data_IF_261860447957
#
_entry.id   IF_261860447957
#
_cell.length_a   1.000
_cell.length_b   1.000
_cell.length_c   1.000
_cell.angle_alpha   90.00
_cell.angle_beta   90.00
_cell.angle_gamma   90.00
#
_symmetry.space_group_name_H-M   'P 1'
#
loop_
_entity.id
_entity.type
_entity.pdbx_description
1 polymer ?
#
# COMPACT_ATOMS: atom_id res chain seq x y z
N UNK A 1 -4.23 -13.04 2.58
CA UNK A 1 -2.91 -13.88 2.32
C UNK A 1 -2.03 -13.97 3.47
N UNK A 2 -1.45 -14.99 3.27
CA UNK A 2 -0.64 -15.58 4.67
C UNK A 2 1.02 -14.18 4.35
N UNK A 3 1.02 -13.88 5.79
CA UNK A 3 2.46 -13.51 6.01
C UNK A 3 3.76 -14.27 5.06
N UNK A 4 4.52 -13.53 4.79
CA UNK A 4 6.01 -14.65 4.61
C UNK A 4 7.05 -14.02 5.43
N UNK A 5 7.31 -14.94 6.43
CA UNK A 5 8.57 -14.94 7.29
C UNK A 5 10.04 -14.64 6.09
N UNK A 6 10.75 -13.47 6.49
CA UNK A 6 11.91 -13.76 5.77
C UNK A 6 13.12 -13.11 6.83
N UNK A 7 14.65 -13.44 6.34
CA UNK A 7 15.41 -13.32 7.52
C UNK A 7 16.27 -12.07 5.99
N UNK A 8 17.46 -11.66 6.98
CA UNK A 8 18.36 -10.26 6.64
C UNK A 8 19.72 -11.21 5.87
N UNK A 9 19.71 -10.86 4.69
CA UNK A 9 21.02 -11.56 4.24
C UNK A 9 22.49 -11.73 4.93
N UNK A 10 22.74 -10.81 5.82
CA UNK A 10 23.81 -10.58 6.54
C UNK A 10 23.63 -11.42 7.88
N UNK A 11 22.14 -11.70 8.85
CA UNK A 11 22.39 -12.20 9.75
C UNK A 11 21.36 -12.74 9.59
N UNK A 12 21.49 -14.22 10.20
CA UNK A 12 20.59 -15.12 10.09
C UNK A 12 19.34 -15.35 11.27
N UNK A 13 19.92 -14.50 12.53
CA UNK A 13 18.84 -14.75 13.43
C UNK A 13 17.93 -13.71 13.36
N UNK A 14 17.91 -12.29 12.91
CA UNK A 14 17.05 -11.29 12.64
C UNK A 14 16.32 -11.50 11.45
N UNK A 15 14.83 -11.52 11.58
CA UNK A 15 13.74 -11.77 10.58
C UNK A 15 12.61 -10.74 10.88
N UNK A 16 11.98 -10.68 9.43
CA UNK A 16 10.48 -10.14 9.60
C UNK A 16 9.71 -10.70 8.57
N UNK A 17 8.57 -10.01 8.77
CA UNK A 17 7.20 -10.78 7.98
C UNK A 17 6.96 -9.50 6.93
N UNK A 18 6.60 -10.25 5.60
CA UNK A 18 5.90 -9.45 4.14
C UNK A 18 4.44 -10.17 3.92
N UNK A 19 4.19 -8.93 3.77
CA UNK A 19 2.32 -9.72 3.33
C UNK A 19 2.45 -9.05 1.60
N UNK A 20 2.69 -9.84 0.72
CA UNK A 20 3.04 -9.75 -0.45
C UNK A 20 1.29 -9.03 -1.60
N UNK A 21 2.23 -7.53 -1.53
CA UNK A 21 1.18 -6.30 -1.91
C UNK A 21 0.57 -7.26 -3.03
N UNK A 22 0.75 -7.29 -4.27
CA UNK A 22 0.09 -8.19 -5.59
C UNK A 22 -0.85 -8.58 -4.83
N UNK A 23 -0.35 -9.86 -3.98
CA UNK A 23 -1.65 -10.95 -3.68
C UNK A 23 -2.85 -10.10 -2.93
N UNK A 24 -2.41 -9.48 -1.86
CA UNK A 24 -3.35 -8.37 -1.60
C UNK A 24 -4.13 -7.67 -2.58
N UNK A 25 -3.83 -6.39 -3.13
CA UNK A 25 -4.32 -5.92 -4.37
C UNK A 25 -5.23 -7.28 -5.22
N UNK A 26 -4.81 -8.02 -5.33
CA UNK A 26 -5.12 -9.18 -6.30
C UNK A 26 -7.01 -9.40 -5.52
N UNK A 27 -6.84 -9.51 -3.94
CA UNK A 27 -8.00 -10.21 -3.05
C UNK A 27 -8.57 -8.90 -3.17
N UNK A 28 -8.48 -7.58 -2.55
CA UNK A 28 -8.69 -6.43 -3.14
C UNK A 28 -10.07 -5.99 -4.21
N UNK A 29 -9.28 -6.22 -5.41
CA UNK A 29 -9.99 -6.24 -6.43
C UNK A 29 -11.11 -7.46 -6.95
N UNK A 30 -10.63 -8.79 -6.57
CA UNK A 30 -11.63 -9.44 -6.88
C UNK A 30 -12.96 -9.05 -5.69
N UNK A 31 -12.99 -8.30 -5.15
CA UNK A 31 -14.51 -7.74 -4.49
C UNK A 31 -15.09 -6.93 -5.59
N UNK A 32 -16.39 -7.85 -5.70
CA UNK A 32 -16.48 -6.58 -6.99
C UNK A 32 -16.86 -5.32 -6.76
N UNK A 33 -17.95 -4.57 -5.48
CA UNK A 33 -18.04 -3.32 -5.52
C UNK A 33 -17.20 -2.39 -5.53
N UNK A 34 -15.37 -2.78 -4.49
CA UNK A 34 -14.64 -2.78 -4.89
C UNK A 34 -13.99 -2.74 -5.84
N UNK A 35 -13.38 -3.22 -6.49
CA UNK A 35 -12.97 -3.40 -7.65
C UNK A 35 -13.09 -2.43 -9.25
N UNK A 36 -15.08 -2.72 -9.14
CA UNK A 36 -15.52 -1.63 -9.82
C UNK A 36 -14.90 -0.26 -9.60
N UNK A 37 -15.15 -0.30 -8.08
CA UNK A 37 -15.26 1.29 -7.92
C UNK A 37 -13.73 1.78 -8.12
N UNK A 38 -12.72 1.05 -7.79
CA UNK A 38 -11.06 1.03 -8.34
C UNK A 38 -10.71 1.53 -9.84
N UNK A 39 -11.62 0.84 -10.19
CA UNK A 39 -11.17 0.14 -12.47
C UNK A 39 -11.86 1.14 -13.07
N UNK A 40 -13.07 1.61 -12.71
CA UNK A 40 -13.87 1.43 -13.69
C UNK A 40 -14.30 3.13 -13.33
N UNK A 41 -13.83 3.85 -12.48
CA UNK A 41 -13.42 4.87 -12.18
C UNK A 41 -14.90 5.57 -11.45
N UNK A 42 -15.89 5.22 -10.57
CA UNK A 42 -16.82 5.85 -10.49
C UNK A 42 -16.93 6.91 -10.39
N UNK A 43 -18.07 7.86 -11.09
CA UNK A 43 -18.07 9.18 -11.93
C UNK A 43 -17.80 10.25 -10.23
N UNK A 44 -17.14 10.40 -10.04
CA UNK A 44 -16.94 11.78 -9.53
C UNK A 44 -17.77 12.47 -9.39
N UNK A 45 -18.83 13.27 -9.09
CA UNK A 45 -19.60 14.16 -9.37
C UNK A 45 -18.70 15.36 -10.11
N UNK A 46 -18.96 16.26 -10.97
CA UNK A 46 -18.12 17.12 -12.09
C UNK A 46 -17.41 17.82 -10.75
N UNK A 47 -16.20 17.98 -10.72
CA UNK A 47 -15.84 18.43 -9.95
C UNK A 47 -16.08 20.47 -9.49
N UNK A 48 -16.46 20.57 -8.30
CA UNK A 48 -17.27 21.75 -7.61
C UNK A 48 -15.64 22.46 -7.43
N UNK A 49 -15.17 23.81 -8.18
CA UNK A 49 -14.33 24.76 -7.65
C UNK A 49 -13.98 24.34 -5.97
N UNK A 50 -15.09 24.98 -5.39
CA UNK A 50 -14.83 25.33 -4.10
C UNK A 50 -14.76 24.01 -3.58
N UNK A 51 -15.67 22.95 -3.79
CA UNK A 51 -15.45 21.86 -2.81
C UNK A 51 -14.45 20.29 -3.44
N UNK A 52 -13.68 20.28 -2.13
CA UNK A 52 -12.98 18.93 -2.49
C UNK A 52 -13.74 17.66 -2.07
N UNK A 53 -13.72 16.61 -3.12
CA UNK A 53 -14.26 15.50 -2.29
C UNK A 53 -13.82 14.66 -2.56
N UNK A 54 -12.54 14.45 -2.89
CA UNK A 54 -11.28 13.41 -3.20
C UNK A 54 -9.62 13.45 -3.61
N UNK A 55 -9.32 12.60 -3.20
CA UNK A 55 -7.93 12.58 -3.92
C UNK A 55 -7.56 13.27 -4.78
N UNK A 56 -8.26 13.09 -6.37
CA UNK A 56 -8.14 13.67 -7.03
C UNK A 56 -8.58 15.04 -7.57
N UNK A 57 -8.98 15.57 -6.58
CA UNK A 57 -9.43 17.10 -6.16
C UNK A 57 -7.63 17.84 -5.58
N UNK A 58 -6.80 17.31 -5.16
CA UNK A 58 -6.15 17.80 -4.50
C UNK A 58 -4.93 17.95 -5.91
N UNK A 59 -4.32 19.30 -5.34
CA UNK A 59 -3.21 19.87 -6.37
C UNK A 59 -2.09 18.59 -6.87
N UNK A 60 -1.59 17.60 -5.97
CA UNK A 60 -0.68 16.55 -5.92
C UNK A 60 -1.38 15.80 -7.30
N UNK A 61 -2.35 15.34 -7.13
CA UNK A 61 -2.61 14.80 -8.18
C UNK A 61 -2.97 15.66 -9.82
N UNK A 62 -3.67 16.94 -9.71
CA UNK A 62 -3.56 17.77 -11.00
C UNK A 62 -2.52 18.14 -11.53
N UNK A 63 -1.22 18.32 -10.68
CA UNK A 63 -0.33 18.95 -11.04
C UNK A 63 0.62 17.93 -11.52
N UNK A 64 0.77 16.54 -10.68
CA UNK A 64 2.05 15.57 -10.91
C UNK A 64 1.52 14.22 -11.50
N UNK A 65 0.46 13.75 -10.88
CA UNK A 65 -0.06 12.25 -11.24
C UNK A 65 -0.70 11.86 -12.27
N UNK A 66 -1.68 13.38 -12.40
CA UNK A 66 -2.50 13.32 -13.53
C UNK A 66 -1.78 13.07 -15.08
N UNK A 67 -0.47 13.96 -15.63
CA UNK A 67 0.53 13.51 -16.59
C UNK A 67 1.12 12.48 -16.39
N UNK A 68 1.21 11.37 -15.33
CA UNK A 68 1.94 10.45 -15.35
C UNK A 68 0.75 8.80 -15.63
N UNK A 69 -0.16 9.30 -15.95
CA UNK A 69 -1.82 8.68 -16.11
C UNK A 69 -1.97 8.62 -18.09
N UNK A 70 -1.56 9.70 -18.74
CA UNK A 70 -1.70 10.31 -19.92
C UNK A 70 -1.64 9.68 -21.16
N UNK A 71 -0.40 8.58 -20.45
CA UNK A 71 0.78 7.95 -21.70
C UNK A 71 0.14 6.46 -21.44
N UNK A 72 -0.52 6.06 -20.67
CA UNK A 72 -1.24 4.56 -20.50
C UNK A 72 -2.12 4.40 -20.71
N UNK A 73 -2.34 3.10 -21.31
CA UNK A 73 -3.45 1.90 -21.78
C UNK A 73 -3.42 1.27 -20.11
N UNK A 74 -2.89 1.96 -19.46
CA UNK A 74 -3.27 0.39 -18.09
C UNK A 74 -4.49 1.52 -17.12
N UNK A 75 -5.07 1.05 -16.12
CA UNK A 75 -5.70 1.41 -15.15
C UNK A 75 -4.95 1.34 -14.24
N UNK A 76 -4.81 2.46 -13.09
CA UNK A 76 -3.84 3.05 -12.24
C UNK A 76 -4.38 3.09 -10.41
N UNK A 77 -3.57 2.52 -10.11
CA UNK A 77 -4.27 1.92 -8.45
C UNK A 77 -3.12 3.48 -7.62
N UNK A 78 -3.95 4.51 -7.05
CA UNK A 78 -2.80 4.98 -6.23
C UNK A 78 -2.75 4.79 -4.79
N UNK A 79 -1.09 4.25 -4.09
CA UNK A 79 -1.53 3.92 -3.29
C UNK A 79 -0.67 4.71 -2.26
N UNK A 80 -1.06 5.45 -1.05
CA UNK A 80 -0.31 5.51 0.11
C UNK A 80 0.18 4.51 0.96
N UNK A 81 1.64 5.01 1.29
CA UNK A 81 2.39 3.88 2.31
C UNK A 81 2.43 4.81 3.35
N UNK A 82 2.29 4.63 4.46
CA UNK A 82 2.89 4.90 5.65
C UNK A 82 3.20 4.04 6.77
N UNK A 83 4.41 3.78 7.87
CA UNK A 83 4.31 3.39 8.94
C UNK A 83 3.48 3.95 9.91
N UNK A 84 3.62 2.88 11.04
CA UNK A 84 3.01 3.42 12.29
C UNK A 84 4.19 2.09 13.33
N UNK A 85 4.30 2.39 14.68
CA UNK A 85 4.88 2.21 15.63
C UNK A 85 4.36 1.65 16.74
N UNK A 86 4.58 0.22 17.07
CA UNK A 86 3.28 -0.53 18.49
C UNK A 86 4.71 -0.76 19.50
N UNK A 87 4.48 -0.78 20.28
CA UNK A 87 4.94 -1.76 21.65
C UNK A 87 3.72 -2.59 22.54
N UNK A 88 4.68 -3.84 21.59
CA UNK A 88 3.86 -4.93 22.52
C UNK A 88 3.96 -4.78 23.57
N UNK A 89 4.46 -4.41 24.42
CA UNK A 89 4.92 -4.56 26.49
C UNK A 89 4.19 -3.09 26.78
N UNK A 90 4.12 -3.30 28.15
CA UNK A 90 3.86 -1.60 28.47
C UNK A 90 4.59 -0.86 28.53
N UNK A 91 3.91 0.47 27.83
CA UNK A 91 5.13 1.49 27.67
C UNK A 91 5.65 2.18 28.69
N UNK A 92 4.84 2.12 29.77
CA UNK A 92 5.45 2.85 31.33
C UNK A 92 6.11 1.93 32.28
N UNK A 93 7.33 1.71 31.92
CA UNK A 93 8.26 1.03 33.23
C UNK A 93 9.52 0.36 32.97
N UNK A 94 10.68 -0.12 33.69
CA UNK A 94 11.95 -0.28 33.58
C UNK A 94 12.00 -1.02 31.99
N UNK A 95 11.42 -1.98 30.93
CA UNK A 95 11.69 -2.47 30.00
C UNK A 95 10.83 -1.64 28.50
N UNK A 96 10.68 -0.41 28.82
CA UNK A 96 9.88 0.39 27.91
C UNK A 96 10.96 0.21 26.58
N UNK A 97 10.39 0.26 25.47
CA UNK A 97 11.11 0.10 23.93
C UNK A 97 11.55 -1.08 23.62
N UNK A 98 11.47 -2.34 24.64
CA UNK A 98 12.20 -3.72 24.12
C UNK A 98 11.09 -4.52 23.14
N UNK A 99 10.35 -4.62 23.11
CA UNK A 99 9.49 -5.14 21.62
C UNK A 99 8.60 -4.23 21.29
N UNK A 100 9.46 -3.02 20.35
CA UNK A 100 9.14 -2.39 19.73
C UNK A 100 9.00 -3.10 18.51
N UNK A 101 8.11 -2.81 17.69
CA UNK A 101 7.59 -3.50 16.43
C UNK A 101 7.34 -1.93 15.43
N UNK A 102 7.83 -2.10 14.00
CA UNK A 102 7.50 -1.23 12.70
C UNK A 102 6.40 -1.88 11.89
N UNK A 103 5.53 -1.02 11.51
CA UNK A 103 4.45 -1.68 10.65
C UNK A 103 4.40 -0.62 9.54
N UNK A 104 4.59 -1.54 8.27
CA UNK A 104 4.33 -1.18 7.09
C UNK A 104 2.83 -0.98 6.68
N UNK A 105 1.99 -0.16 6.26
CA UNK A 105 0.86 -0.70 6.02
C UNK A 105 0.32 0.36 4.58
N UNK A 106 -0.08 0.37 3.66
CA UNK A 106 -0.76 1.07 2.54
C UNK A 106 -2.40 1.46 2.57
N UNK A 107 -2.46 2.38 1.64
CA UNK A 107 -4.50 2.41 1.59
C UNK A 107 -4.32 3.08 0.35
N UNK A 108 -5.66 2.63 -0.43
CA UNK A 108 -5.93 2.92 -1.87
C UNK A 108 -6.63 4.02 -1.90
N UNK A 109 -6.09 4.73 -2.85
CA UNK A 109 -6.21 6.25 -2.73
C UNK A 109 -7.32 6.93 -3.50
N UNK A 110 -7.69 5.96 -4.74
CA UNK A 110 -9.04 6.02 -5.55
C UNK A 110 -9.70 5.43 -5.28
N UNK A 111 -10.14 4.47 -4.07
CA UNK A 111 -11.68 3.73 -3.60
C UNK A 111 -12.01 4.94 -3.23
N UNK A 112 -13.29 4.89 -3.42
CA UNK A 112 -14.29 5.56 -3.08
C UNK A 112 -14.40 6.25 -1.42
N UNK A 113 -14.67 7.88 -1.12
CA UNK A 113 -14.33 8.54 0.53
C UNK A 113 -14.91 7.54 1.22
N UNK A 114 -16.72 6.94 0.40
CA UNK A 114 -17.17 6.16 1.85
C UNK A 114 -16.71 5.01 2.36
N UNK A 115 -15.99 4.16 1.46
CA UNK A 115 -15.04 3.23 1.92
C UNK A 115 -13.53 3.33 2.47
N UNK A 116 -12.96 3.97 2.03
CA UNK A 116 -11.42 4.45 2.35
C UNK A 116 -11.18 4.65 3.59
N UNK A 117 -12.37 5.43 4.06
CA UNK A 117 -12.06 6.02 5.37
C UNK A 117 -12.45 4.77 6.93
N UNK A 118 -12.94 3.90 6.19
CA UNK A 118 -12.99 2.06 7.58
C UNK A 118 -11.68 1.28 7.62
N UNK A 119 -11.62 0.90 8.63
CA UNK A 119 -10.52 0.53 8.88
C UNK A 119 -9.97 -0.68 8.15
N UNK A 120 -10.54 -1.52 7.54
CA UNK A 120 -10.73 -2.82 6.32
C UNK A 120 -9.90 -2.12 4.99
N UNK A 121 -9.76 -1.22 4.90
CA UNK A 121 -9.23 -0.44 4.06
C UNK A 121 -7.80 -0.10 4.37
N UNK A 122 -6.97 -0.35 5.12
CA UNK A 122 -5.74 -0.30 5.63
C UNK A 122 -5.24 -1.36 6.14
N UNK A 123 -3.89 -1.67 4.89
CA UNK A 123 -3.71 -3.06 4.39
C UNK A 123 -2.35 -3.37 5.07
N UNK A 124 -2.07 -4.22 5.85
CA UNK A 124 -0.85 -4.18 6.11
C UNK A 124 0.21 -5.08 5.30
N UNK A 125 1.67 -4.32 5.45
CA UNK A 125 2.39 -5.26 4.42
C UNK A 125 3.39 -5.45 4.46
N UNK A 126 3.99 -5.28 5.86
CA UNK A 126 5.47 -5.42 6.58
C UNK A 126 5.61 -5.01 7.77
N UNK A 127 5.74 -6.10 8.88
CA UNK A 127 6.17 -5.72 10.08
C UNK A 127 7.55 -7.05 10.63
N UNK A 128 8.49 -5.66 11.27
CA UNK A 128 9.83 -6.11 11.45
C UNK A 128 9.69 -5.86 13.20
N UNK A 129 10.72 -5.95 13.66
CA UNK A 129 10.92 -5.77 15.08
C UNK A 129 12.27 -4.38 14.89
N UNK A 130 11.48 -2.92 15.96
CA UNK A 130 12.24 -1.60 15.74
C UNK A 130 13.95 -1.87 15.66
N UNK A 131 14.49 -2.97 16.72
CA UNK A 131 15.62 -2.76 16.86
C UNK A 131 16.62 -3.23 15.68
N UNK A 132 15.93 -4.49 15.09
CA UNK A 132 16.50 -4.36 13.76
C UNK A 132 16.54 -3.80 12.61
N UNK A 133 15.09 -2.70 11.87
CA UNK A 133 14.95 -2.12 11.63
C UNK A 133 16.20 -0.77 11.68
N UNK A 134 16.71 -0.61 13.09
CA UNK A 134 17.54 0.29 13.67
C UNK A 134 19.49 0.03 13.10
N UNK A 135 19.24 -1.37 13.28
CA UNK A 135 20.64 -1.92 13.12
C UNK A 135 20.99 -2.44 11.86
N UNK A 136 20.09 -2.72 10.79
CA UNK A 136 20.03 -3.08 9.28
C UNK A 136 19.81 -2.40 8.46
N UNK A 137 19.23 -1.37 8.85
CA UNK A 137 18.57 0.12 7.78
C UNK A 137 17.53 -0.46 7.47
N UNK A 138 16.22 0.23 6.68
CA UNK A 138 15.18 0.54 6.20
C UNK A 138 15.02 -0.55 4.99
N UNK A 139 16.18 0.11 4.02
CA UNK A 139 16.32 -0.67 2.56
C UNK A 139 16.36 -1.90 2.22
N UNK A 140 16.91 -2.76 3.93
CA UNK A 140 17.03 -4.30 3.37
C UNK A 140 15.51 -4.82 3.91
N UNK A 141 15.11 -4.23 4.50
CA UNK A 141 13.37 -4.82 5.42
C UNK A 141 12.40 -4.66 3.93
N UNK A 142 12.64 -3.14 3.61
CA UNK A 142 11.98 -2.43 2.25
C UNK A 142 12.02 -3.57 1.20
N UNK A 143 12.81 -4.15 1.30
CA UNK A 143 13.16 -4.83 -0.47
C UNK A 143 12.29 -5.55 -0.95
N UNK A 144 11.62 -6.55 -0.02
CA UNK A 144 10.79 -7.03 -1.21
C UNK A 144 9.55 -6.55 -1.60
N UNK A 145 8.82 -5.55 -0.63
CA UNK A 145 7.93 -4.57 -1.01
C UNK A 145 8.60 -3.66 -2.09
N UNK A 146 9.90 -3.44 -2.25
CA UNK A 146 10.20 -2.55 -2.94
C UNK A 146 10.21 -3.29 -4.65
N UNK A 147 10.91 -4.89 -4.60
CA UNK A 147 10.69 -5.56 -5.86
C UNK A 147 9.36 -5.68 -6.39
N UNK A 148 7.94 -6.01 -5.27
CA UNK A 148 6.82 -5.95 -6.05
C UNK A 148 6.19 -4.33 -6.62
N UNK A 149 6.41 -3.36 -5.85
CA UNK A 149 6.18 -1.80 -6.14
C UNK A 149 6.71 -1.61 -7.80
N UNK A 150 8.19 -1.78 -7.83
CA UNK A 150 8.77 -1.53 -9.06
C UNK A 150 7.98 -3.05 -10.16
N UNK A 151 7.68 -4.08 -9.95
CA UNK A 151 6.88 -4.65 -10.89
C UNK A 151 5.40 -3.94 -11.00
N UNK A 152 4.60 -3.58 -10.12
CA UNK A 152 3.29 -3.22 -10.30
C UNK A 152 3.79 -1.77 -10.87
N UNK A 153 4.81 -0.80 -11.07
CA UNK A 153 5.22 0.26 -11.40
C UNK A 153 4.89 -0.04 -13.28
N UNK A 154 5.73 -1.11 -13.55
CA UNK A 154 6.20 -1.53 -15.16
C UNK A 154 4.63 -1.80 -15.63
N UNK A 155 3.52 -2.48 -14.77
CA UNK A 155 2.44 -2.51 -15.44
C UNK A 155 2.24 -4.17 -15.09
N UNK A 156 1.31 -4.27 -14.43
CA UNK A 156 1.18 -6.39 -14.39
C UNK A 156 -0.14 -6.84 -14.49
N UNK A 157 -0.65 -7.65 -15.42
CA UNK A 157 -1.76 -8.07 -16.00
C UNK A 157 -2.22 -9.31 -14.45
N UNK A 158 -3.32 -8.94 -13.90
CA UNK A 158 -4.28 -9.53 -13.33
C UNK A 158 -5.47 -10.15 -13.43
N UNK A 159 -5.63 -11.48 -13.26
CA UNK A 159 -6.84 -12.32 -13.73
C UNK A 159 -8.08 -11.49 -12.13
N UNK A 160 -9.12 -11.18 -12.58
CA UNK A 160 -9.69 -10.65 -11.88
C UNK A 160 -11.26 -10.92 -12.68
N UNK A 161 -11.85 -11.41 -11.17
CA UNK A 161 -13.15 -12.23 -11.99
C UNK A 161 -13.47 -12.65 -13.51
N UNK A 162 -12.18 -13.88 -13.88
CA UNK A 162 -12.29 -13.92 -15.26
C UNK A 162 -12.09 -13.36 -16.03
N UNK A 163 -11.71 -12.03 -16.02
CA UNK A 163 -11.11 -11.20 -17.07
C UNK A 163 -9.66 -10.51 -16.77
N UNK A 164 -8.62 -10.48 -17.57
CA UNK A 164 -7.61 -9.97 -17.26
C UNK A 164 -7.18 -8.76 -17.51
N UNK A 165 -7.23 -8.07 -16.18
CA UNK A 165 -7.04 -6.50 -16.20
C UNK A 165 -5.50 -6.35 -15.80
N UNK A 166 -5.17 -5.01 -17.01
CA UNK A 166 -3.91 -4.71 -17.07
C UNK A 166 -4.03 -3.19 -16.22
N UNK A 167 -3.04 -3.41 -14.90
CA UNK A 167 -3.11 -2.15 -14.04
C UNK A 167 -1.20 -2.04 -13.95
N UNK A 168 -1.25 -0.79 -13.36
CA UNK A 168 -0.26 0.39 -12.89
C UNK A 168 -0.27 0.50 -11.74
N UNK A 169 0.53 0.58 -10.44
CA UNK A 169 0.87 1.49 -9.00
C UNK A 169 1.64 2.61 -8.72
N UNK A 170 0.72 3.32 -8.56
CA UNK A 170 1.84 4.77 -8.29
C UNK A 170 1.59 4.89 -7.09
N UNK A 171 3.00 5.10 -6.32
CA UNK A 171 3.16 5.00 -4.79
C UNK A 171 2.87 6.70 -4.52
N UNK A 172 2.09 7.15 -4.07
CA UNK A 172 2.19 8.81 -3.54
C UNK A 172 2.54 8.84 -1.98
N UNK A 173 3.86 9.76 -2.12
CA UNK A 173 4.83 10.46 -0.98
C UNK A 173 5.27 11.58 -0.98
#
# INVERSE_FOLDING_TARGET
TKPIPCSFKNNSTATFHYVPIIQVLTNVLQVEDVGEEIIREAPNMPPQPEILTGFRDGSLYREKLSGLISNSSLDTIFLLLYTDEVEICNPLGAKRGTHKLCLVYFSILNLHPRHRSQLRQIHLVLIAKYADLQRLGASEILLPLLCDLTLLKEGLTLEIQGESVCLQVLVVA
#
